data_IF_363470908650
#
_entry.id   IF_363470908650
#
_cell.length_a   1.000
_cell.length_b   1.000
_cell.length_c   1.000
_cell.angle_alpha   90.00
_cell.angle_beta   90.00
_cell.angle_gamma   90.00
#
_symmetry.space_group_name_H-M   'P 1'
#
loop_
_entity.id
_entity.type
_entity.pdbx_description
1 polymer ?
#
# COMPACT_ATOMS: atom_id res chain seq x y z
N UNK A 1 -1.49 -9.86 9.19
CA UNK A 1 -2.01 -9.73 7.82
C UNK A 1 -3.34 -8.93 8.44
N UNK A 2 -3.70 -8.11 6.89
CA UNK A 2 -4.03 -6.72 6.80
C UNK A 2 -5.73 -7.04 7.50
N UNK A 3 -6.33 -8.32 7.14
CA UNK A 3 -7.60 -8.70 8.14
C UNK A 3 -7.69 -8.79 9.59
N UNK A 4 -6.43 -8.67 10.44
CA UNK A 4 -6.57 -8.60 11.18
C UNK A 4 -6.88 -6.67 11.68
N UNK A 5 -6.23 -5.88 11.19
CA UNK A 5 -6.60 -4.51 11.41
C UNK A 5 -8.09 -4.80 11.59
N UNK A 6 -9.31 -5.32 10.37
CA UNK A 6 -10.00 -4.81 9.90
C UNK A 6 -10.95 -5.63 10.95
N UNK A 7 -10.67 -6.25 12.07
CA UNK A 7 -11.54 -7.03 13.05
C UNK A 7 -12.12 -5.79 13.72
N UNK A 8 -11.17 -5.03 14.01
CA UNK A 8 -11.22 -3.71 15.03
C UNK A 8 -11.26 -2.54 14.65
N UNK A 9 -11.71 -2.19 13.64
CA UNK A 9 -12.41 -1.01 12.28
C UNK A 9 -13.76 -1.69 11.43
N UNK A 10 -15.09 -1.34 12.69
CA UNK A 10 -16.04 -1.74 11.53
C UNK A 10 -16.33 -0.62 11.05
N UNK A 11 -17.09 -0.96 9.51
CA UNK A 11 -17.37 -0.21 8.98
C UNK A 11 -19.37 0.53 9.02
N UNK A 12 -19.70 -0.34 9.75
CA UNK A 12 -21.01 0.28 10.48
C UNK A 12 -20.91 0.43 12.09
N UNK A 13 -21.47 0.99 12.64
CA UNK A 13 -21.27 1.24 14.13
C UNK A 13 -21.43 0.05 14.65
N UNK A 14 -21.38 -1.12 14.36
CA UNK A 14 -21.76 -2.58 14.66
C UNK A 14 -20.28 -3.77 14.15
N UNK A 15 -19.79 -4.25 15.30
CA UNK A 15 -18.40 -5.19 15.16
C UNK A 15 -18.94 -5.98 14.41
N UNK A 16 -18.52 -6.27 13.03
CA UNK A 16 -17.87 -7.15 12.14
C UNK A 16 -17.72 -8.68 12.62
N UNK A 17 -18.09 -9.71 12.26
CA UNK A 17 -17.47 -11.08 12.85
C UNK A 17 -16.44 -11.16 11.88
N UNK A 18 -14.99 -12.41 12.76
CA UNK A 18 -14.10 -12.64 11.35
C UNK A 18 -14.25 -12.69 10.25
N UNK A 19 -15.27 -13.73 9.80
CA UNK A 19 -15.37 -14.13 8.47
C UNK A 19 -16.40 -13.05 7.93
N UNK A 20 -17.41 -12.28 8.31
CA UNK A 20 -17.65 -11.02 7.75
C UNK A 20 -16.64 -10.30 7.47
N UNK A 21 -15.42 -9.85 7.97
CA UNK A 21 -14.68 -8.87 7.62
C UNK A 21 -13.23 -9.58 6.31
N UNK A 22 -13.13 -10.97 6.44
CA UNK A 22 -12.24 -11.71 5.20
C UNK A 22 -13.08 -11.46 3.99
N UNK A 23 -14.86 -11.55 3.65
CA UNK A 23 -15.15 -11.04 3.06
C UNK A 23 -15.34 -9.86 2.08
N UNK A 24 -15.64 -8.90 3.35
CA UNK A 24 -15.13 -7.54 3.05
C UNK A 24 -13.64 -6.91 2.59
N UNK A 25 -12.91 -7.25 3.29
CA UNK A 25 -11.55 -7.32 2.54
C UNK A 25 -11.33 -7.88 1.09
N UNK A 26 -11.82 -8.91 1.00
CA UNK A 26 -11.79 -9.69 -0.38
C UNK A 26 -12.38 -8.80 -1.60
N UNK A 27 -13.65 -8.14 -1.33
CA UNK A 27 -14.51 -7.85 -1.92
C UNK A 27 -14.49 -6.39 -2.19
N UNK A 28 -13.84 -5.24 -0.93
CA UNK A 28 -13.25 -4.18 -1.51
C UNK A 28 -11.73 -3.89 -1.63
N UNK A 29 -11.84 -4.25 -2.99
CA UNK A 29 -10.29 -4.07 -3.64
C UNK A 29 -9.89 -2.34 -3.23
N UNK A 30 -10.65 -1.22 -3.07
CA UNK A 30 -10.33 -0.01 -3.11
C UNK A 30 -9.32 0.26 -1.65
N UNK A 31 -10.16 -0.32 -0.77
CA UNK A 31 -9.75 0.18 0.66
C UNK A 31 -8.62 -1.04 1.04
N UNK A 32 -8.47 -2.29 0.47
CA UNK A 32 -7.50 -3.30 0.58
C UNK A 32 -6.31 -1.87 -0.20
N UNK A 33 -6.27 -1.53 -1.21
CA UNK A 33 -4.93 -0.66 -1.46
C UNK A 33 -4.35 0.30 -0.43
N UNK A 34 -5.62 1.06 -0.19
CA UNK A 34 -5.86 2.15 1.02
C UNK A 34 -4.95 1.68 2.22
N UNK A 35 -5.28 0.92 2.56
CA UNK A 35 -4.39 0.11 3.64
C UNK A 35 -3.54 -0.51 3.99
N UNK A 36 -3.11 -1.19 2.56
CA UNK A 36 -2.13 -1.35 2.20
C UNK A 36 -1.14 -0.71 2.12
N UNK A 37 -1.16 0.42 1.04
CA UNK A 37 -0.44 1.78 1.14
C UNK A 37 -0.03 2.77 2.62
N UNK A 38 -1.22 2.67 2.96
CA UNK A 38 -0.70 3.46 4.87
C UNK A 38 -0.27 2.51 5.58
N UNK A 39 0.18 1.26 5.47
CA UNK A 39 1.01 0.75 6.31
C UNK A 39 2.38 0.73 5.86
N UNK A 40 2.43 0.55 4.03
CA UNK A 40 4.06 0.39 3.41
C UNK A 40 4.65 2.06 4.36
N UNK A 41 3.45 3.42 4.00
CA UNK A 41 3.50 4.65 4.23
C UNK A 41 4.01 4.36 5.51
N UNK A 42 3.88 4.13 6.50
CA UNK A 42 3.66 4.10 7.98
C UNK A 42 5.57 3.66 8.36
N UNK A 43 5.42 2.18 7.91
CA UNK A 43 6.86 1.29 8.12
C UNK A 43 7.84 2.06 7.39
N UNK A 44 8.08 2.85 6.03
CA UNK A 44 9.17 3.42 5.31
C UNK A 44 9.37 4.33 6.80
N UNK A 45 8.17 5.78 6.92
CA UNK A 45 8.34 6.89 7.89
C UNK A 45 9.41 6.12 8.92
N UNK A 46 8.95 4.88 10.21
CA UNK A 46 9.51 4.15 11.36
C UNK A 46 11.13 3.91 10.97
N UNK A 47 11.13 3.63 9.79
CA UNK A 47 12.48 2.84 9.76
C UNK A 47 13.68 3.80 9.04
N UNK A 48 13.08 4.93 8.53
CA UNK A 48 14.03 5.61 7.98
C UNK A 48 14.01 7.15 8.57
N UNK A 49 13.11 7.51 9.37
CA UNK A 49 13.03 8.19 10.17
C UNK A 49 13.38 9.87 9.43
N UNK A 50 12.93 10.13 7.81
CA UNK A 50 12.96 11.31 7.60
C UNK A 50 12.53 12.68 8.02
N UNK A 51 13.22 14.06 7.77
CA UNK A 51 12.95 14.85 8.73
C UNK A 51 11.90 15.47 9.19
N UNK A 52 11.06 16.08 10.32
CA UNK A 52 10.19 16.21 10.86
C UNK A 52 8.97 16.70 9.81
N UNK A 53 9.10 17.63 8.78
CA UNK A 53 8.69 18.31 8.15
C UNK A 53 7.64 18.02 6.92
N UNK A 54 8.33 17.13 6.77
CA UNK A 54 8.31 16.31 5.28
C UNK A 54 7.44 14.80 5.12
N UNK A 55 6.70 13.83 6.18
CA UNK A 55 6.24 12.78 5.41
C UNK A 55 4.54 13.32 5.03
N UNK A 56 4.09 13.82 5.63
CA UNK A 56 2.46 14.13 5.09
C UNK A 56 2.19 14.63 3.88
N UNK A 57 3.23 15.74 3.83
CA UNK A 57 3.70 16.20 2.03
C UNK A 57 4.17 15.74 1.12
N UNK A 58 5.23 14.86 1.68
CA UNK A 58 5.43 13.62 0.35
C UNK A 58 4.36 12.78 0.17
N UNK A 59 3.11 12.46 1.61
CA UNK A 59 2.08 11.47 1.02
C UNK A 59 1.11 12.55 0.15
N UNK A 60 1.06 13.26 0.22
CA UNK A 60 -0.17 14.85 -0.34
C UNK A 60 0.74 15.09 -1.85
N UNK A 61 1.62 15.28 -2.21
CA UNK A 61 2.61 15.28 -3.09
C UNK A 61 2.04 13.93 -4.36
N UNK A 62 2.61 12.75 -3.58
CA UNK A 62 2.28 11.70 -4.56
C UNK A 62 0.53 11.34 -4.44
N UNK A 63 0.28 12.30 -3.68
CA UNK A 63 -1.51 11.46 -3.95
C UNK A 63 -1.98 12.60 -4.81
N UNK A 64 -1.69 13.93 -5.34
CA UNK A 64 -2.05 14.56 -6.07
C UNK A 64 -1.67 14.30 -7.40
N UNK A 65 -0.38 13.92 -7.50
CA UNK A 65 0.06 13.36 -8.76
C UNK A 65 -0.92 12.06 -9.24
N UNK A 66 -1.10 10.85 -8.24
CA UNK A 66 -2.30 10.11 -8.36
C UNK A 66 -3.22 10.42 -9.20
N UNK A 67 -3.85 11.68 -8.38
CA UNK A 67 -5.45 12.06 -8.87
C UNK A 67 -5.67 12.57 -9.78
N UNK A 68 -4.19 13.11 -10.87
CA UNK A 68 -4.78 13.74 -12.24
C UNK A 68 -4.06 12.85 -12.90
N UNK A 69 -3.40 11.48 -12.17
CA UNK A 69 -2.91 11.01 -13.68
C UNK A 69 -3.70 9.59 -14.00
N UNK A 70 -3.88 9.54 -15.06
CA UNK A 70 -4.56 8.15 -16.23
C UNK A 70 -4.76 7.20 -14.94
N UNK A 71 -6.60 6.15 -15.79
CA UNK A 71 -6.80 5.31 -14.74
C UNK A 71 -5.76 3.69 -14.56
N UNK A 72 -4.78 3.75 -15.89
CA UNK A 72 -3.94 3.33 -15.86
C UNK A 72 -2.68 3.14 -14.92
N UNK A 73 -1.81 4.33 -14.88
CA UNK A 73 -1.07 4.75 -14.16
C UNK A 73 -1.98 4.64 -12.49
N UNK A 74 -2.59 4.65 -12.20
CA UNK A 74 -3.29 4.38 -11.09
C UNK A 74 -3.21 3.09 -10.74
N UNK A 75 -3.77 1.97 -11.25
CA UNK A 75 -3.87 0.57 -11.58
C UNK A 75 -2.15 0.40 -11.24
N UNK A 76 -1.77 0.80 -12.28
CA UNK A 76 -0.50 0.48 -11.77
C UNK A 76 0.52 0.74 -10.67
N UNK A 77 0.11 1.58 -10.29
CA UNK A 77 0.61 2.16 -8.66
C UNK A 77 0.32 1.34 -7.79
N UNK A 78 -1.46 1.18 -7.96
CA UNK A 78 -2.49 -0.04 -7.07
C UNK A 78 -1.40 -0.97 -7.08
N UNK A 79 -0.99 -1.87 -8.23
CA UNK A 79 -0.53 -3.26 -8.15
C UNK A 79 0.72 -3.38 -7.49
N UNK A 80 1.58 -2.45 -8.15
CA UNK A 80 2.65 -2.37 -7.36
C UNK A 80 2.79 -2.33 -5.65
N UNK A 81 1.92 -1.78 -5.16
CA UNK A 81 1.68 -1.05 -3.87
C UNK A 81 1.03 -2.47 -2.84
N UNK A 82 0.28 -3.37 -4.06
CA UNK A 82 -0.23 -4.60 -3.49
C UNK A 82 1.51 -5.90 -3.61
N UNK A 83 1.68 -5.52 -4.27
CA UNK A 83 3.30 -6.74 -4.81
C UNK A 83 4.21 -6.51 -3.46
N UNK A 84 4.29 -5.13 -3.48
CA UNK A 84 5.34 -4.82 -2.50
C UNK A 84 4.74 -5.16 -1.04
N UNK A 85 3.77 -4.96 -0.33
CA UNK A 85 3.11 -5.11 0.67
C UNK A 85 3.16 -7.07 0.96
N UNK A 86 2.25 -7.73 -0.01
CA UNK A 86 2.77 -9.18 -0.07
C UNK A 86 4.29 -9.70 0.09
N UNK A 87 5.09 -9.37 -0.43
CA UNK A 87 6.35 -9.30 -0.53
C UNK A 87 7.21 -9.53 1.14
N UNK A 88 6.73 -7.94 1.98
CA UNK A 88 6.88 -8.02 2.82
C UNK A 88 5.69 -8.81 4.01
N UNK A 89 4.85 -8.56 3.38
CA UNK A 89 4.14 -9.29 5.10
C UNK A 89 3.52 -10.34 5.46
N UNK A 90 3.60 -10.84 3.90
CA UNK A 90 2.37 -11.99 3.92
C UNK A 90 3.34 -13.31 4.14
N UNK A 91 4.86 -13.60 4.02
CA UNK A 91 5.64 -14.45 4.01
C UNK A 91 5.72 -14.68 5.63
N UNK A 92 5.23 -14.41 6.29
CA UNK A 92 5.45 -14.34 8.13
C UNK A 92 6.77 -14.08 8.76
N UNK A 93 6.99 -12.99 7.64
CA UNK A 93 8.33 -11.91 8.15
C UNK A 93 8.26 -11.24 9.49
N UNK A 94 8.75 -11.04 10.47
CA UNK A 94 8.63 -10.18 11.55
C UNK A 94 9.64 -9.03 11.14
N UNK A 95 8.99 -7.65 11.54
CA UNK A 95 9.79 -6.59 11.62
C UNK A 95 11.25 -6.29 11.50
N UNK A 96 11.53 -6.92 12.67
CA UNK A 96 13.21 -7.23 13.20
C UNK A 96 14.00 -7.57 11.78
N UNK A 97 13.30 -8.36 10.60
CA UNK A 97 14.09 -9.23 9.98
C UNK A 97 14.23 -8.22 8.64
N UNK A 98 13.78 -7.12 8.63
CA UNK A 98 13.73 -6.67 7.01
C UNK A 98 15.02 -5.54 7.35
N UNK A 99 16.05 -5.46 6.18
CA UNK A 99 16.80 -4.72 5.84
C UNK A 99 16.33 -2.99 5.82
N UNK A 100 16.57 -2.17 6.34
CA UNK A 100 16.71 -0.83 5.69
C UNK A 100 16.04 -0.51 4.05
N UNK A 101 17.01 -1.25 3.44
CA UNK A 101 16.67 -0.86 2.09
C UNK A 101 15.28 -1.80 1.61
N UNK A 102 14.94 -2.44 2.24
CA UNK A 102 14.15 -3.51 1.73
C UNK A 102 12.43 -2.80 2.12
N UNK A 103 12.46 -1.83 3.22
CA UNK A 103 11.59 -0.88 3.39
C UNK A 103 11.10 0.52 2.73
N UNK A 104 10.94 -0.11 1.72
CA UNK A 104 11.06 0.89 0.62
C UNK A 104 9.61 1.28 -0.04
N UNK A 105 9.05 2.18 -0.75
CA UNK A 105 7.98 2.63 -1.05
C UNK A 105 7.94 2.85 -2.32
N UNK A 106 7.40 2.17 -3.32
CA UNK A 106 7.03 1.97 -5.19
C UNK A 106 7.42 3.79 -5.25
N UNK A 107 7.58 3.81 -6.11
CA UNK A 107 8.14 5.32 -6.62
C UNK A 107 7.16 5.68 -7.70
N UNK A 108 7.41 6.93 -8.31
CA UNK A 108 6.34 7.40 -9.62
C UNK A 108 6.82 7.36 -10.81
N UNK A 109 8.64 6.54 -10.37
CA UNK A 109 9.58 6.07 -11.74
C UNK A 109 9.01 4.21 -11.88
N UNK A 110 9.08 4.04 -10.40
CA UNK A 110 8.79 2.73 -10.71
C UNK A 110 7.56 2.11 -11.35
N UNK A 111 6.38 2.95 -11.25
CA UNK A 111 4.93 2.80 -12.56
C UNK A 111 5.29 3.38 -13.62
N UNK A 112 5.77 4.54 -13.87
CA UNK A 112 6.54 4.15 -15.08
C UNK A 112 7.14 3.49 -16.12
N UNK A 113 8.57 2.57 -15.31
CA UNK A 113 8.98 1.55 -15.65
C UNK A 113 8.12 0.61 -15.83
N UNK A 114 7.42 0.22 -14.91
CA UNK A 114 5.98 -1.19 -14.69
C UNK A 114 5.25 -0.81 -16.09
N UNK A 115 4.76 0.26 -16.45
CA UNK A 115 4.15 0.39 -17.52
C UNK A 115 4.71 0.42 -19.03
N UNK A 116 5.89 0.74 -19.00
CA UNK A 116 7.03 0.86 -20.16
C UNK A 116 7.23 -0.28 -20.22
N UNK A 117 7.09 -1.86 -19.52
CA UNK A 117 7.33 -2.75 -19.78
C UNK A 117 6.23 -3.73 -20.42
N UNK A 118 5.01 -3.27 -19.87
CA UNK A 118 4.12 -3.59 -20.19
C UNK A 118 3.33 -3.30 -21.69
N UNK A 119 3.90 -2.20 -22.17
CA UNK A 119 3.26 -2.05 -23.41
C UNK A 119 4.58 -2.94 -24.42
N UNK A 120 5.74 -3.33 -23.87
CA UNK A 120 6.48 -3.71 -24.70
C UNK A 120 6.19 -5.36 -24.84
N UNK A 121 5.37 -6.44 -24.02
CA UNK A 121 4.71 -7.42 -24.28
C UNK A 121 3.38 -7.63 -25.06
N UNK A 122 3.31 -6.86 -26.26
CA UNK A 122 2.40 -6.74 -27.34
C UNK A 122 2.47 -6.91 -28.28
#
# INVERSE_FOLDING_TARGET
>A
MIAGIYSDLPPSNEKMSRLQIKVQVAQNSAMRIRMTYARLVMVYYYAHMPSKASQWAAIDDRLRVLRTSSKRFQQAHAQLVLDKDDELFSHGRDYKSFRKEELVLPTLDDVKASLASSSSTQ
#
